data_IF_580430426526
#
_entry.id   IF_580430426526
#
_cell.length_a   1.000
_cell.length_b   1.000
_cell.length_c   1.000
_cell.angle_alpha   90.00
_cell.angle_beta   90.00
_cell.angle_gamma   90.00
#
_symmetry.space_group_name_H-M   'P 1'
#
loop_
_entity.id
_entity.type
_entity.pdbx_description
1 polymer ?
#
# COMPACT_ATOMS: atom_id res chain seq x y z
N UNK A 1 -10.23 8.10 -23.75
CA UNK A 1 -9.12 7.68 -22.33
C UNK A 1 -9.29 8.39 -21.58
N UNK A 2 -9.70 7.94 -20.07
CA UNK A 2 -9.72 8.84 -18.99
C UNK A 2 -8.25 8.86 -18.13
N UNK A 3 -8.61 10.38 -18.25
CA UNK A 3 -7.42 10.65 -17.89
C UNK A 3 -7.48 11.18 -15.85
N UNK A 4 -6.22 10.39 -15.67
CA UNK A 4 -6.43 10.26 -14.06
C UNK A 4 -4.74 11.23 -13.26
N UNK A 5 -4.86 11.63 -12.25
CA UNK A 5 -3.69 12.14 -11.58
C UNK A 5 -3.60 10.95 -10.50
N UNK A 6 -2.30 10.27 -9.70
CA UNK A 6 -2.11 9.44 -9.14
C UNK A 6 -1.27 10.35 -7.80
N UNK A 7 -1.50 9.97 -6.63
CA UNK A 7 -0.61 9.91 -5.66
C UNK A 7 -0.28 8.90 -4.90
N UNK A 8 0.61 8.68 -4.79
CA UNK A 8 1.15 7.43 -3.97
C UNK A 8 1.83 7.57 -2.55
N UNK A 9 1.32 7.33 -1.49
CA UNK A 9 1.26 7.51 -0.52
C UNK A 9 1.56 6.68 0.69
N UNK A 10 3.32 7.16 0.98
CA UNK A 10 4.40 6.14 1.98
C UNK A 10 4.95 4.99 0.75
N UNK A 11 6.00 4.75 1.40
CA UNK A 11 7.06 3.68 1.01
C UNK A 11 6.35 2.31 0.01
N UNK A 12 5.47 1.76 0.47
CA UNK A 12 5.07 0.52 -0.25
C UNK A 12 4.37 0.95 -1.41
N UNK A 13 3.34 2.10 -1.47
CA UNK A 13 2.60 2.79 -2.41
C UNK A 13 3.51 3.61 -3.69
N UNK A 14 4.81 3.82 -3.05
CA UNK A 14 5.84 4.64 -4.02
C UNK A 14 6.18 3.79 -4.99
N UNK A 15 6.71 2.01 -4.43
CA UNK A 15 7.14 0.93 -5.36
C UNK A 15 5.94 0.46 -6.18
N UNK A 16 4.83 0.35 -5.52
CA UNK A 16 3.38 0.24 -6.86
C UNK A 16 3.27 1.01 -7.68
N UNK A 17 3.27 2.37 -7.43
CA UNK A 17 3.24 3.42 -8.42
C UNK A 17 4.49 3.51 -9.46
N UNK A 18 5.63 3.33 -8.87
CA UNK A 18 6.54 3.26 -9.92
C UNK A 18 6.47 1.97 -10.45
N UNK A 19 6.66 1.05 -10.25
CA UNK A 19 6.25 0.06 -11.00
C UNK A 19 5.02 -0.57 -11.99
N UNK A 20 4.33 0.61 -12.24
CA UNK A 20 2.96 0.97 -12.86
C UNK A 20 3.74 2.09 -14.14
N UNK A 21 4.72 2.75 -14.08
CA UNK A 21 5.45 3.95 -14.38
C UNK A 21 5.89 3.17 -15.13
N UNK A 22 7.08 1.91 -14.80
CA UNK A 22 7.95 1.36 -15.41
C UNK A 22 7.18 0.39 -16.65
N UNK A 23 5.91 -0.28 -16.92
CA UNK A 23 4.57 -1.14 -16.99
C UNK A 23 4.29 0.28 -17.91
N UNK A 24 4.51 1.24 -18.16
CA UNK A 24 3.98 1.90 -19.13
C UNK A 24 2.28 2.02 -18.97
N UNK A 25 1.92 2.26 -17.58
CA UNK A 25 0.57 2.03 -17.02
C UNK A 25 0.06 3.48 -16.81
N UNK A 26 1.11 3.81 -16.08
CA UNK A 26 0.93 5.23 -15.70
C UNK A 26 1.94 6.44 -16.13
N UNK A 27 1.71 7.59 -16.53
CA UNK A 27 2.60 8.28 -16.57
C UNK A 27 3.47 9.16 -15.92
N UNK A 28 4.67 9.39 -16.10
CA UNK A 28 5.47 10.37 -14.71
C UNK A 28 5.12 11.31 -14.31
N UNK A 29 4.14 12.12 -15.65
CA UNK A 29 4.05 13.55 -15.76
C UNK A 29 2.73 14.08 -14.66
N UNK A 30 2.07 12.70 -14.44
CA UNK A 30 0.63 12.69 -14.10
C UNK A 30 0.87 12.31 -12.73
N UNK A 31 1.62 11.91 -11.93
CA UNK A 31 2.30 10.86 -10.54
C UNK A 31 2.53 12.56 -9.53
N UNK A 32 2.16 11.58 -8.54
CA UNK A 32 2.79 12.27 -7.10
C UNK A 32 3.34 11.52 -6.02
N UNK A 33 4.71 11.46 -5.67
CA UNK A 33 4.85 10.73 -3.96
C UNK A 33 4.94 11.55 -3.42
N UNK A 34 4.12 11.24 -2.48
CA UNK A 34 3.49 11.79 -0.66
C UNK A 34 4.55 11.04 0.14
N UNK A 35 5.06 11.33 0.94
CA UNK A 35 6.01 10.55 1.93
C UNK A 35 6.51 11.66 3.16
N UNK A 36 6.55 10.78 4.05
CA UNK A 36 7.28 11.74 5.80
C UNK A 36 8.63 11.80 5.69
N UNK A 37 9.15 11.01 4.74
CA UNK A 37 10.94 10.93 4.31
C UNK A 37 11.86 10.65 2.71
N UNK A 38 12.31 11.37 2.69
CA UNK A 38 13.10 11.13 1.22
C UNK A 38 14.04 9.54 1.08
N UNK A 39 13.89 9.12 1.99
CA UNK A 39 15.07 7.96 2.38
C UNK A 39 13.66 7.34 1.84
N UNK A 40 12.84 6.88 1.39
CA UNK A 40 12.05 5.61 1.45
C UNK A 40 11.69 6.08 -0.25
N UNK A 41 12.29 6.97 -0.97
CA UNK A 41 12.20 7.24 -2.21
C UNK A 41 13.79 6.77 -2.98
N UNK A 42 12.97 5.73 -3.62
CA UNK A 42 14.50 5.26 -4.78
C UNK A 42 15.29 6.44 -5.23
N UNK A 43 16.37 6.64 -5.21
CA UNK A 43 17.26 7.43 -5.50
C UNK A 43 17.24 8.46 -7.15
N UNK A 44 16.83 7.03 -8.43
CA UNK A 44 16.22 7.86 -9.36
C UNK A 44 15.60 8.82 -9.77
N UNK A 45 14.27 8.53 -8.46
CA UNK A 45 12.90 8.94 -8.57
C UNK A 45 12.88 10.74 -6.95
N UNK A 46 14.26 10.91 -7.25
CA UNK A 46 14.51 12.08 -6.09
C UNK A 46 15.04 13.31 -6.53
N UNK A 47 14.91 13.59 -7.64
CA UNK A 47 15.66 14.21 -8.75
C UNK A 47 14.45 15.28 -9.59
N UNK A 48 13.74 15.60 -8.81
CA UNK A 48 12.37 16.62 -10.17
C UNK A 48 12.28 15.56 -11.01
N UNK A 49 12.29 14.19 -11.37
CA UNK A 49 12.04 13.49 -12.23
C UNK A 49 10.68 13.06 -11.75
N UNK A 50 9.70 13.55 -10.52
CA UNK A 50 8.81 12.81 -10.44
C UNK A 50 7.86 13.90 -9.34
N UNK A 51 6.80 14.13 -9.53
CA UNK A 51 6.41 15.49 -8.32
C UNK A 51 6.33 14.89 -7.05
N UNK A 52 7.00 15.77 -6.12
CA UNK A 52 7.56 14.77 -4.67
C UNK A 52 6.90 15.69 -3.35
N UNK A 53 6.51 15.11 -2.83
CA UNK A 53 5.70 16.41 -1.56
C UNK A 53 6.36 14.99 -0.15
N UNK A 54 7.33 16.20 0.21
CA UNK A 54 7.72 15.65 2.13
C UNK A 54 7.25 16.39 2.94
N UNK A 55 6.26 15.44 4.13
CA UNK A 55 5.33 16.16 4.25
C UNK A 55 5.88 16.13 6.25
N UNK A 56 7.12 15.99 6.37
CA UNK A 56 8.18 16.04 7.56
C UNK A 56 8.88 16.88 7.27
N UNK A 57 8.60 17.89 8.22
CA UNK A 57 10.35 19.63 8.28
C UNK A 57 11.33 19.03 8.26
N UNK A 58 11.76 17.91 8.69
CA UNK A 58 12.87 16.72 8.53
C UNK A 58 13.01 15.91 7.39
N UNK A 59 13.33 16.19 6.26
CA UNK A 59 12.94 14.93 5.15
C UNK A 59 13.39 13.74 5.27
N UNK A 60 14.60 13.51 6.08
CA UNK A 60 15.21 12.36 7.19
C UNK A 60 14.65 11.47 7.85
N UNK A 61 14.06 12.04 8.61
CA UNK A 61 12.60 11.58 9.70
C UNK A 61 11.59 11.01 9.24
N UNK A 62 11.32 9.61 9.59
CA UNK A 62 9.98 9.08 9.49
C UNK A 62 8.73 8.86 10.47
N UNK A 63 7.98 8.60 10.00
CA UNK A 63 6.73 8.73 10.95
C UNK A 63 6.74 7.40 11.95
N UNK A 64 7.80 6.48 11.90
CA UNK A 64 8.10 5.51 13.08
C UNK A 64 6.73 4.54 13.03
N UNK A 65 5.84 4.06 11.80
CA UNK A 65 4.45 3.66 11.78
C UNK A 65 3.18 4.64 13.31
N UNK A 66 3.86 5.91 13.44
CA UNK A 66 2.48 6.93 14.20
C UNK A 66 1.91 7.26 13.31
N UNK A 67 0.45 6.59 12.49
CA UNK A 67 -0.04 7.38 11.78
C UNK A 67 -1.11 8.42 12.21
N UNK A 68 -1.12 8.66 13.71
CA UNK A 68 -1.67 10.11 14.75
C UNK A 68 -0.47 11.46 14.03
N UNK A 69 0.43 10.98 13.99
CA UNK A 69 1.68 11.97 13.96
C UNK A 69 1.71 12.14 12.20
N UNK A 70 1.52 11.00 10.91
CA UNK A 70 1.34 11.52 9.86
C UNK A 70 0.41 12.19 9.53
N UNK A 71 -1.14 12.11 10.36
CA UNK A 71 -1.99 12.77 9.94
C UNK A 71 -1.70 14.35 9.92
N UNK A 72 -1.02 14.67 11.50
CA UNK A 72 -0.76 15.73 12.21
C UNK A 72 0.16 16.57 10.26
N UNK A 73 1.05 16.01 10.48
CA UNK A 73 2.38 16.44 9.79
C UNK A 73 1.10 16.71 8.26
N UNK A 74 0.42 15.78 7.41
CA UNK A 74 -0.13 16.31 6.13
C UNK A 74 -0.70 17.35 6.57
N UNK A 75 -1.70 17.44 7.53
CA UNK A 75 -2.45 18.49 7.84
C UNK A 75 -1.68 19.66 8.10
N UNK A 76 -0.72 20.03 8.34
CA UNK A 76 0.38 21.21 8.45
C UNK A 76 0.72 21.72 7.18
N UNK A 77 1.58 20.51 6.34
CA UNK A 77 1.68 20.42 5.32
C UNK A 77 0.51 21.55 4.27
N UNK A 78 -0.23 21.01 4.31
CA UNK A 78 -1.03 21.42 3.33
C UNK A 78 -1.70 22.64 3.95
N UNK A 79 -2.23 23.27 5.49
CA UNK A 79 -1.89 24.61 5.80
C UNK A 79 -1.17 25.37 5.23
N UNK A 80 0.19 25.38 5.16
CA UNK A 80 1.35 25.97 4.85
C UNK A 80 1.41 26.14 3.39
N UNK A 81 0.69 25.23 2.72
CA UNK A 81 1.10 25.09 1.39
C UNK A 81 0.05 25.02 0.59
N UNK A 82 -1.40 25.54 1.00
CA UNK A 82 -2.71 25.42 0.36
C UNK A 82 -2.83 25.09 -1.20
N UNK A 83 -2.21 25.66 -1.57
CA UNK A 83 -2.10 25.41 -3.61
C UNK A 83 -1.36 24.20 -3.78
N UNK A 84 -0.78 23.37 -3.23
CA UNK A 84 0.30 22.55 -3.86
C UNK A 84 -0.31 21.31 -4.35
N UNK A 85 -1.31 20.86 -3.92
CA UNK A 85 -2.40 19.53 -4.61
C UNK A 85 -3.50 20.67 -5.55
N UNK A 86 -4.06 21.78 -5.82
CA UNK A 86 -4.47 22.56 -6.78
C UNK A 86 -3.58 22.37 -7.56
N UNK A 87 -2.51 23.16 -7.64
CA UNK A 87 -1.40 23.32 -8.80
C UNK A 87 -1.48 21.91 -9.55
N UNK A 88 -0.79 20.74 -8.95
CA UNK A 88 -1.17 19.36 -9.60
C UNK A 88 -2.66 18.89 -10.23
N UNK A 89 -3.50 19.17 -9.98
CA UNK A 89 -4.81 19.20 -10.69
C UNK A 89 -5.79 20.60 -11.38
N UNK A 90 -4.75 21.00 -12.39
CA UNK A 90 -5.57 21.80 -13.32
C UNK A 90 -6.95 21.79 -14.03
N UNK A 91 -7.82 22.42 -14.39
CA UNK A 91 -9.54 22.23 -14.62
C UNK A 91 -9.58 21.92 -15.67
N UNK A 92 -10.29 20.69 -15.61
CA UNK A 92 -10.47 19.76 -17.10
C UNK A 92 -9.52 18.69 -17.01
N UNK A 93 -8.37 19.10 -17.10
CA UNK A 93 -7.21 17.75 -17.37
C UNK A 93 -7.75 16.22 -16.71
N UNK A 94 -8.17 16.26 -15.82
CA UNK A 94 -8.14 14.91 -15.05
C UNK A 94 -10.13 14.76 -15.13
N UNK A 95 -10.28 13.09 -15.02
CA UNK A 95 -11.48 13.45 -14.71
C UNK A 95 -11.67 12.29 -13.36
N UNK A 96 -10.52 12.08 -12.56
CA UNK A 96 -10.86 11.38 -11.23
C UNK A 96 -9.41 11.53 -10.53
N UNK A 97 -8.80 11.28 -9.51
CA UNK A 97 -7.72 11.14 -8.79
C UNK A 97 -7.65 9.83 -8.09
N UNK A 98 -6.66 8.90 -8.46
CA UNK A 98 -5.88 7.52 -7.69
C UNK A 98 -5.18 8.30 -6.72
N UNK A 99 -5.52 7.34 -5.33
CA UNK A 99 -4.49 7.39 -4.28
C UNK A 99 -4.42 5.79 -4.25
N UNK A 100 -3.22 5.94 -4.22
CA UNK A 100 -2.10 4.24 -3.56
C UNK A 100 -1.64 4.53 -2.31
N UNK A 101 -1.89 3.50 -1.83
CA UNK A 101 -1.78 3.80 0.20
C UNK A 101 -1.31 2.49 0.59
N UNK A 102 -0.71 2.10 1.49
CA UNK A 102 -0.57 1.24 2.24
C UNK A 102 -1.44 1.16 3.42
N UNK A 103 -1.99 0.27 3.83
CA UNK A 103 -3.01 0.49 5.56
C UNK A 103 -2.06 0.17 6.72
N UNK A 104 -0.85 -0.30 6.82
CA UNK A 104 0.07 -0.59 7.64
C UNK A 104 1.11 0.37 8.16
N UNK A 105 1.66 1.17 7.02
CA UNK A 105 2.52 1.77 7.71
C UNK A 105 1.79 3.46 7.99
N UNK A 106 2.47 4.13 8.54
CA UNK A 106 2.34 5.59 9.11
C UNK A 106 1.55 6.60 8.18
N UNK A 107 3.08 6.67 7.15
CA UNK A 107 2.77 7.92 6.12
C UNK A 107 1.53 7.22 5.09
N UNK A 108 1.15 6.13 4.50
CA UNK A 108 -0.03 5.42 3.49
C UNK A 108 -1.15 5.83 4.38
N UNK A 109 -1.61 5.60 5.30
CA UNK A 109 -2.15 4.95 5.64
C UNK A 109 -3.21 6.51 6.91
N UNK A 110 -2.03 7.16 7.08
CA UNK A 110 -2.68 8.63 7.93
C UNK A 110 -2.38 9.88 6.76
N UNK A 111 -1.46 10.06 6.15
CA UNK A 111 -1.72 10.64 5.16
C UNK A 111 -2.57 10.97 3.92
N UNK A 112 -2.87 9.48 3.48
CA UNK A 112 -3.59 9.69 2.28
C UNK A 112 -5.02 9.73 2.83
N UNK A 113 -5.50 9.45 3.87
CA UNK A 113 -7.11 9.84 4.31
C UNK A 113 -7.01 11.47 4.51
N UNK A 114 -5.88 12.48 5.07
CA UNK A 114 -6.38 13.92 4.46
C UNK A 114 -6.14 14.08 3.48
N UNK A 115 -5.41 13.71 2.35
CA UNK A 115 -5.28 14.40 1.02
C UNK A 115 -6.44 14.04 0.59
N UNK A 116 -7.02 12.47 0.60
CA UNK A 116 -8.26 12.20 -0.24
C UNK A 116 -10.29 13.39 0.44
N UNK A 117 -9.53 13.37 1.75
CA UNK A 117 -10.57 14.36 2.53
C UNK A 117 -10.26 15.63 1.85
N UNK A 118 -8.84 16.37 1.94
CA UNK A 118 -8.54 17.38 1.16
C UNK A 118 -9.10 17.83 -0.27
N UNK A 119 -8.86 16.82 -1.35
CA UNK A 119 -9.17 16.93 -2.71
C UNK A 119 -10.69 17.08 -2.67
N UNK A 120 -11.34 16.17 -1.80
CA UNK A 120 -13.25 15.98 -2.13
C UNK A 120 -13.96 17.42 -1.42
N UNK A 121 -13.04 17.67 -0.47
CA UNK A 121 -14.06 18.74 0.04
C UNK A 121 -12.40 20.35 0.28
N UNK A 122 -11.67 20.68 0.38
CA UNK A 122 -11.23 21.61 0.51
C UNK A 122 -10.33 22.18 -0.29
N UNK A 123 -9.98 21.72 -1.53
CA UNK A 123 -9.95 22.38 -2.85
C UNK A 123 -10.95 23.36 -3.51
N UNK A 124 -10.69 24.24 -4.12
CA UNK A 124 -11.73 24.70 -4.85
C UNK A 124 -12.78 23.50 -5.91
N UNK A 125 -13.98 24.56 -5.79
CA UNK A 125 -14.95 23.15 -6.14
C UNK A 125 -14.95 22.82 -7.61
N UNK A 126 -14.60 23.59 -8.51
CA UNK A 126 -14.25 23.21 -9.76
C UNK A 126 -13.13 22.63 -10.01
N UNK A 127 -12.48 22.20 -9.23
CA UNK A 127 -11.03 21.00 -9.51
C UNK A 127 -11.31 19.88 -8.56
N UNK A 128 -12.80 19.59 -7.94
CA UNK A 128 -13.24 18.83 -7.53
C UNK A 128 -13.66 17.78 -8.43
N UNK A 129 -12.58 16.32 -8.43
CA UNK A 129 -12.85 14.93 -9.07
C UNK A 129 -12.81 13.94 -8.11
N UNK A 130 -13.96 13.09 -8.36
CA UNK A 130 -13.95 11.55 -7.48
C UNK A 130 -12.84 11.30 -7.36
N UNK A 131 -12.34 10.50 -6.45
CA UNK A 131 -11.01 10.31 -5.67
C UNK A 131 -11.27 8.36 -5.37
N UNK A 132 -10.45 7.75 -6.32
CA UNK A 132 -9.99 6.24 -6.16
C UNK A 132 -9.19 6.08 -5.41
N UNK A 133 -9.45 5.10 -4.01
CA UNK A 133 -8.59 4.93 -3.37
C UNK A 133 -7.90 3.70 -3.29
N UNK A 134 -7.05 3.45 -3.85
CA UNK A 134 -6.13 1.93 -3.75
C UNK A 134 -5.26 1.24 -2.43
N UNK A 135 -5.95 0.78 -1.74
CA UNK A 135 -5.31 0.52 -0.86
C UNK A 135 -5.04 -0.98 -0.46
N UNK A 136 -3.44 -0.76 -0.62
CA UNK A 136 -2.54 -2.27 -0.18
C UNK A 136 -2.68 -2.96 1.09
N UNK A 137 -3.26 -3.79 1.75
CA UNK A 137 -3.25 -4.08 2.78
C UNK A 137 -2.10 -5.46 2.95
N UNK A 138 -1.87 -5.08 4.32
CA UNK A 138 0.06 -5.60 4.76
C UNK A 138 0.08 -6.88 4.73
N UNK A 139 0.97 -7.15 5.97
CA UNK A 139 1.22 -9.06 6.21
C UNK A 139 0.38 -8.78 7.68
N UNK A 140 -0.09 -8.50 7.85
CA UNK A 140 -0.71 -8.10 9.38
C UNK A 140 0.15 -8.99 10.24
N UNK A 141 1.19 -8.78 10.13
CA UNK A 141 2.32 -9.19 11.01
C UNK A 141 2.85 -8.76 12.71
N UNK A 142 2.55 -7.41 12.78
CA UNK A 142 2.19 -6.39 14.04
C UNK A 142 1.50 -5.70 13.99
N UNK A 143 1.14 -6.18 15.52
CA UNK A 143 0.02 -4.98 16.15
C UNK A 143 -0.75 -3.83 15.76
N UNK A 144 0.51 -2.75 15.04
CA UNK A 144 0.61 -1.50 15.14
C UNK A 144 0.00 -1.42 13.87
N UNK A 145 0.57 -2.59 12.78
CA UNK A 145 -0.10 -2.59 11.74
C UNK A 145 -1.70 -2.52 11.61
N UNK A 146 -1.96 -3.53 12.14
CA UNK A 146 -3.39 -4.30 12.37
C UNK A 146 -3.76 -2.95 12.87
N UNK A 147 -3.54 -1.89 14.24
CA UNK A 147 -4.34 -1.54 14.44
C UNK A 147 -4.46 0.11 13.15
N UNK A 148 -3.59 0.19 12.45
CA UNK A 148 -3.73 1.04 11.42
C UNK A 148 -4.36 0.56 10.38
N UNK A 149 -4.29 -0.24 9.77
CA UNK A 149 -5.36 -0.65 8.90
C UNK A 149 -6.81 -0.62 9.41
N UNK A 150 -7.34 -1.12 10.59
CA UNK A 150 -8.63 -0.59 11.49
C UNK A 150 -8.99 0.89 11.40
N UNK A 151 -8.07 1.69 11.90
CA UNK A 151 -8.36 3.15 11.80
C UNK A 151 -8.28 3.51 10.46
N UNK A 152 -8.03 3.26 9.46
CA UNK A 152 -7.91 3.68 8.15
C UNK A 152 -9.13 3.48 7.31
N UNK A 153 -9.96 2.06 7.53
CA UNK A 153 -11.06 1.82 7.06
C UNK A 153 -12.44 2.42 8.30
N UNK A 154 -12.17 2.93 9.41
CA UNK A 154 -13.02 3.74 10.02
C UNK A 154 -13.02 5.22 9.22
N UNK A 155 -11.69 5.87 9.35
CA UNK A 155 -11.75 7.08 8.90
C UNK A 155 -12.30 7.15 7.24
N UNK A 156 -11.96 6.33 6.64
CA UNK A 156 -13.15 6.36 5.24
C UNK A 156 -14.48 5.99 5.17
N UNK A 157 -14.94 5.57 6.25
CA UNK A 157 -16.43 4.87 6.19
C UNK A 157 -17.08 6.44 6.15
N UNK A 158 -18.07 6.22 5.24
CA UNK A 158 -19.01 7.70 4.93
C UNK A 158 -18.47 8.63 4.19
N UNK A 159 -16.94 8.45 3.13
CA UNK A 159 -16.82 9.27 2.69
C UNK A 159 -17.06 9.56 0.91
N UNK A 160 -17.79 8.81 0.86
CA UNK A 160 -18.33 8.34 -0.64
C UNK A 160 -16.54 8.67 -1.50
N UNK A 161 -15.97 7.64 -1.16
CA UNK A 161 -14.55 7.17 -1.92
C UNK A 161 -15.21 5.74 -2.27
N UNK A 162 -14.34 5.87 -3.80
CA UNK A 162 -14.03 4.57 -4.14
C UNK A 162 -12.87 4.01 -4.04
N UNK A 163 -13.44 2.63 -3.01
CA UNK A 163 -11.72 1.57 -2.48
C UNK A 163 -11.81 0.72 -3.01
N UNK A 164 -10.83 0.60 -3.46
CA UNK A 164 -10.12 -1.30 -4.47
C UNK A 164 -9.00 -1.42 -3.65
N UNK A 165 -9.01 -2.78 -2.72
CA UNK A 165 -8.34 -3.33 -2.21
C UNK A 165 -7.34 -4.29 -2.67
N UNK A 166 -6.06 -4.46 -2.17
CA UNK A 166 -5.23 -5.55 -2.56
C UNK A 166 -4.51 -6.37 -1.52
N UNK A 167 -4.10 -7.30 -1.30
CA UNK A 167 -3.93 -8.46 -0.06
C UNK A 167 -2.61 -8.84 -0.51
N UNK A 168 -1.97 -8.00 0.46
CA UNK A 168 -0.37 -8.61 0.51
C UNK A 168 -0.65 -10.15 1.17
N UNK A 169 -1.31 -10.22 2.26
CA UNK A 169 -1.30 -11.57 2.80
C UNK A 169 -1.68 -12.71 2.15
N UNK A 170 -2.76 -12.29 1.16
CA UNK A 170 -3.28 -13.26 -0.09
C UNK A 170 -2.37 -13.44 -0.66
N UNK A 171 -1.51 -12.24 -1.57
CA UNK A 171 -0.31 -12.92 -1.99
C UNK A 171 0.43 -13.98 -1.15
N UNK A 172 1.27 -13.42 0.02
CA UNK A 172 1.59 -14.38 0.65
C UNK A 172 1.79 -15.72 1.12
N UNK A 173 0.14 -16.12 1.07
CA UNK A 173 -0.16 -17.27 1.36
C UNK A 173 -0.12 -17.92 -0.02
N UNK A 174 -0.50 -17.37 -1.18
CA UNK A 174 0.38 -18.24 -2.06
C UNK A 174 1.49 -18.79 -2.49
N UNK A 175 2.03 -17.88 -1.88
CA UNK A 175 3.76 -17.72 -2.19
C UNK A 175 5.04 -18.10 -1.29
N UNK A 176 4.86 -17.78 0.12
CA UNK A 176 5.45 -18.11 1.33
C UNK A 176 6.63 -17.09 0.94
N UNK A 177 7.00 -15.59 0.09
CA UNK A 177 7.69 -15.37 0.26
C UNK A 177 7.20 -13.50 0.03
N UNK A 178 7.61 -12.99 0.94
CA UNK A 178 7.40 -11.32 0.96
C UNK A 178 7.87 -10.54 -0.17
N UNK A 179 8.85 -10.82 -0.88
CA UNK A 179 9.19 -10.21 -2.45
C UNK A 179 8.63 -10.92 -3.41
N UNK A 180 7.95 -11.67 -3.38
CA UNK A 180 7.18 -12.24 -4.61
C UNK A 180 6.04 -11.75 -4.37
N UNK A 181 5.73 -12.04 -3.34
CA UNK A 181 4.17 -11.58 -2.87
C UNK A 181 3.92 -9.93 -3.25
N UNK A 182 4.93 -9.25 -2.47
CA UNK A 182 5.16 -7.41 -3.24
C UNK A 182 4.72 -7.42 -4.83
N UNK A 183 5.72 -7.80 -5.39
CA UNK A 183 5.72 -7.87 -6.57
C UNK A 183 4.60 -8.34 -7.48
N UNK A 184 3.72 -9.21 -7.03
CA UNK A 184 2.19 -10.03 -7.82
C UNK A 184 1.30 -9.01 -7.10
N UNK A 185 1.45 -8.05 -5.99
CA UNK A 185 0.60 -7.41 -5.78
C UNK A 185 0.74 -5.62 -6.65
N UNK A 186 2.33 -5.25 -6.81
CA UNK A 186 2.36 -4.90 -7.79
C UNK A 186 1.78 -4.50 -9.25
N UNK A 187 1.73 -5.93 -9.69
CA UNK A 187 1.28 -6.58 -11.03
C UNK A 187 0.13 -6.10 -10.88
N UNK A 188 -0.87 -6.99 -10.14
CA UNK A 188 -2.33 -7.03 -9.80
C UNK A 188 -2.70 -5.35 -10.05
N UNK A 189 -2.02 -4.50 -9.29
CA UNK A 189 -2.23 -3.01 -9.35
C UNK A 189 -2.52 -2.40 -11.09
N UNK A 190 -1.50 -2.56 -11.38
CA UNK A 190 -0.54 -2.61 -12.98
C UNK A 190 -1.99 -2.47 -13.80
N UNK A 191 -2.44 -3.94 -13.96
CA UNK A 191 -3.24 -4.43 -14.32
C UNK A 191 -4.36 -3.97 -14.19
N UNK A 192 -5.46 -3.91 -13.10
CA UNK A 192 -6.15 -2.80 -12.82
C UNK A 192 -6.10 -1.47 -13.42
N UNK A 193 -5.11 -1.09 -12.95
CA UNK A 193 -5.51 0.45 -13.88
C UNK A 193 -5.59 0.59 -15.49
N UNK A 194 -4.95 -0.07 -16.21
CA UNK A 194 -4.65 -0.60 -17.24
C UNK A 194 -6.67 -0.62 -17.78
N UNK A 195 -7.41 -1.81 -16.57
CA UNK A 195 -8.70 -1.93 -16.97
C UNK A 195 -9.63 -0.83 -16.91
N UNK A 196 -9.17 -0.07 -15.21
CA UNK A 196 -10.06 1.26 -15.16
C UNK A 196 -9.58 2.37 -15.89
N UNK A 197 -8.67 2.61 -16.80
CA UNK A 197 -8.71 3.60 -17.52
C UNK A 197 -9.14 3.11 -18.93
N UNK A 198 -9.91 1.92 -19.35
CA UNK A 198 -10.38 1.64 -20.62
C UNK A 198 -9.32 1.14 -21.60
N UNK A 199 -8.31 1.38 -21.29
CA UNK A 199 -7.06 1.34 -22.46
C UNK A 199 -6.76 1.04 -23.93
N UNK A 200 -7.43 -0.31 -23.85
CA UNK A 200 -7.53 -0.99 -25.25
C UNK A 200 -8.95 -1.21 -25.60
N UNK A 201 -10.02 -0.51 -24.84
CA UNK A 201 -11.20 -0.87 -25.58
C UNK A 201 -11.57 0.17 -26.76
N UNK A 202 -11.53 -0.18 -27.87
CA UNK A 202 -12.28 0.41 -28.79
C UNK A 202 -13.70 0.13 -29.01
N UNK A 203 -14.55 0.87 -30.09
CA UNK A 203 -15.50 1.05 -30.16
C UNK A 203 -15.86 -0.05 -31.21
N UNK A 204 -17.04 -0.48 -30.69
CA UNK A 204 -17.81 -1.58 -31.23
C UNK A 204 -19.05 -1.65 -31.63
N UNK A 205 -20.24 -3.25 -31.84
CA UNK A 205 -20.96 -2.67 -31.90
C UNK A 205 -22.29 -2.99 -30.48
N UNK A 206 -21.68 -3.44 -29.31
CA UNK A 206 -21.80 -3.33 -28.05
C UNK A 206 -20.71 -2.55 -27.41
N UNK A 207 -20.88 -1.26 -26.93
CA UNK A 207 -20.36 -0.56 -26.43
C UNK A 207 -20.38 -0.08 -24.94
N UNK A 208 -19.49 0.19 -23.61
CA UNK A 208 -20.02 1.04 -23.02
C UNK A 208 -19.33 2.20 -22.96
N UNK A 209 -20.38 3.43 -23.24
CA UNK A 209 -19.44 4.57 -23.19
C UNK A 209 -18.98 5.23 -22.44
N UNK A 210 -18.17 6.39 -22.95
CA UNK A 210 -17.43 7.73 -21.54
C UNK A 210 -18.27 7.26 -20.43
N UNK A 211 -19.68 8.12 -20.32
CA UNK A 211 -20.21 8.21 -19.36
C UNK A 211 -20.72 7.18 -18.63
N UNK A 212 -20.82 6.28 -18.94
CA UNK A 212 -21.06 5.06 -18.39
C UNK A 212 -20.07 4.42 -17.64
N UNK A 213 -18.68 4.57 -18.54
CA UNK A 213 -17.97 3.72 -17.62
C UNK A 213 -17.26 4.56 -17.00
N UNK A 214 -17.49 5.99 -16.50
CA UNK A 214 -16.91 6.93 -15.46
C UNK A 214 -18.27 6.81 -14.13
N UNK A 215 -19.39 6.53 -14.28
CA UNK A 215 -20.42 5.90 -13.70
C UNK A 215 -20.20 4.87 -12.93
N UNK A 216 -19.91 3.84 -13.52
CA UNK A 216 -19.34 2.43 -13.14
C UNK A 216 -17.89 2.72 -12.13
N UNK A 217 -17.08 3.39 -12.31
CA UNK A 217 -15.88 3.38 -11.77
C UNK A 217 -15.38 4.37 -10.55
N UNK A 218 -16.24 5.39 -10.78
CA UNK A 218 -16.75 6.43 -9.70
C UNK A 218 -17.47 6.17 -8.75
N UNK A 219 -18.39 5.21 -8.65
CA UNK A 219 -19.50 4.68 -8.09
C UNK A 219 -19.13 4.75 -6.58
N UNK A 220 -19.31 5.00 -5.12
CA UNK A 220 -18.79 5.06 -4.00
C UNK A 220 -19.10 3.46 -3.78
N UNK A 221 -18.11 3.13 -2.44
CA UNK A 221 -18.02 2.11 -2.18
C UNK A 221 -17.09 1.39 -2.62
N UNK A 222 -16.92 -0.06 -1.99
CA UNK A 222 -15.70 -0.67 -2.64
C UNK A 222 -15.86 -1.27 -4.08
N UNK A 223 -14.57 -1.22 -4.79
CA UNK A 223 -14.76 -1.49 -6.48
C UNK A 223 -13.66 -2.87 -6.92
N UNK A 224 -14.48 -3.83 -6.73
CA UNK A 224 -13.54 -5.30 -7.55
C UNK A 224 -13.30 -5.08 -9.32
N UNK A 225 -12.01 -5.68 -9.02
CA UNK A 225 -11.77 -5.42 -10.73
C UNK A 225 -10.78 -6.87 -11.21
N UNK A 226 -11.55 -7.54 -11.53
CA UNK A 226 -10.66 -8.98 -12.38
C UNK A 226 -10.58 -8.76 -13.60
N UNK A 227 -9.55 -9.77 -14.16
CA UNK A 227 -9.11 -9.95 -15.56
C UNK A 227 -8.97 -11.43 -15.71
N UNK A 228 -9.56 -11.76 -16.65
CA UNK A 228 -10.19 -13.21 -16.77
C UNK A 228 -8.97 -13.73 -18.38
N UNK A 229 -7.79 -14.18 -18.89
CA UNK A 229 -8.21 -14.32 -20.35
C UNK A 229 -8.27 -15.99 -20.73
N UNK A 230 -9.20 -15.79 -22.21
CA UNK A 230 -9.13 -17.07 -22.75
C UNK A 230 -8.18 -17.29 -23.62
N UNK A 231 -6.90 -18.46 -23.18
CA UNK A 231 -6.64 -18.97 -23.95
C UNK A 231 -7.06 -20.23 -25.14
N UNK A 232 -7.79 -20.82 -24.58
CA UNK A 232 -8.33 -21.78 -25.64
C UNK A 232 -9.70 -21.87 -26.01
N UNK A 233 -10.13 -22.39 -27.18
CA UNK A 233 -11.46 -22.56 -28.02
C UNK A 233 -12.52 -22.92 -26.39
N UNK A 234 -13.29 -22.34 -26.07
CA UNK A 234 -14.67 -22.75 -25.04
C UNK A 234 -15.18 -24.02 -25.64
N UNK A 235 -15.88 -24.63 -24.86
CA UNK A 235 -16.56 -26.05 -25.40
C UNK A 235 -18.11 -25.73 -25.20
N UNK A 236 -17.93 -25.08 -24.38
CA UNK A 236 -19.68 -24.68 -23.60
C UNK A 236 -19.48 -23.47 -22.79
N UNK A 237 -20.93 -23.53 -22.13
CA UNK A 237 -21.49 -21.84 -21.13
C UNK A 237 -20.94 -22.29 -19.68
N UNK A 238 -20.80 -23.71 -19.78
CA UNK A 238 -20.70 -24.31 -18.06
C UNK A 238 -18.91 -23.92 -17.97
N UNK A 239 -18.10 -24.33 -19.00
CA UNK A 239 -16.89 -23.81 -18.65
C UNK A 239 -16.44 -22.18 -18.59
N UNK A 240 -16.95 -20.94 -19.30
CA UNK A 240 -17.10 -19.81 -19.39
C UNK A 240 -17.29 -19.73 -18.18
N UNK A 241 -18.76 -19.97 -17.61
CA UNK A 241 -18.77 -19.60 -15.98
C UNK A 241 -18.08 -20.16 -14.67
N UNK A 242 -17.27 -21.53 -15.75
CA UNK A 242 -16.14 -21.35 -14.53
C UNK A 242 -14.92 -20.92 -14.24
N UNK A 243 -14.53 -20.40 -16.10
CA UNK A 243 -13.23 -19.70 -15.90
C UNK A 243 -13.97 -18.32 -15.37
N UNK A 244 -14.71 -17.75 -15.28
CA UNK A 244 -15.11 -16.45 -14.17
C UNK A 244 -15.35 -16.68 -12.92
N UNK A 245 -15.94 -17.69 -12.87
CA UNK A 245 -16.67 -18.04 -11.53
C UNK A 245 -14.75 -17.86 -10.51
N UNK A 246 -13.95 -18.53 -10.89
CA UNK A 246 -12.52 -18.77 -10.52
C UNK A 246 -11.58 -17.58 -10.30
N UNK A 247 -11.85 -16.65 -11.59
CA UNK A 247 -11.49 -15.35 -11.35
C UNK A 247 -11.77 -14.34 -10.33
N UNK A 248 -13.09 -14.65 -9.94
CA UNK A 248 -13.53 -13.44 -8.72
C UNK A 248 -13.31 -14.01 -8.02
N UNK A 249 -12.85 -16.13 -7.60
CA UNK A 249 -12.95 -16.44 -6.05
C UNK A 249 -11.38 -16.38 -6.00
N UNK A 250 -10.60 -16.25 -7.02
CA UNK A 250 -9.06 -16.12 -6.62
C UNK A 250 -8.78 -15.02 -6.52
N UNK A 251 -9.21 -13.76 -6.37
CA UNK A 251 -9.26 -12.27 -6.56
C UNK A 251 -8.59 -12.07 -4.95
N UNK A 252 -7.33 -11.26 -5.09
CA UNK A 252 -6.67 -10.59 -3.87
C UNK A 252 -7.32 -9.70 -3.41
N UNK A 253 -8.43 -8.87 -4.00
CA UNK A 253 -9.31 -7.84 -2.57
C UNK A 253 -9.44 -8.72 -1.25
N UNK A 254 -9.71 -7.90 -0.44
CA UNK A 254 -10.41 -8.38 0.58
C UNK A 254 -11.80 -8.76 0.56
N UNK A 255 -11.73 -10.30 1.31
CA UNK A 255 -13.22 -10.65 0.90
C UNK A 255 -14.64 -9.98 1.60
N UNK A 256 -15.18 -9.62 0.20
CA UNK A 256 -16.45 -8.78 0.36
C UNK A 256 -17.74 -9.76 0.71
N UNK A 257 -18.72 -9.23 1.48
CA UNK A 257 -20.13 -9.64 1.11
C UNK A 257 -20.73 -9.47 -0.74
N UNK A 258 -21.45 -10.20 -0.89
CA UNK A 258 -21.72 -9.79 -2.59
C UNK A 258 -22.91 -8.30 -2.36
N UNK A 259 -22.57 -7.41 -3.00
CA UNK A 259 -23.46 -6.11 -2.52
C UNK A 259 -23.34 -5.08 -3.83
N UNK A 260 -22.37 -5.26 -5.31
CA UNK A 260 -22.37 -4.41 -6.06
C UNK A 260 -23.72 -3.73 -6.66
N UNK A 261 -23.68 -2.54 -6.93
CA UNK A 261 -24.73 -1.83 -7.20
C UNK A 261 -24.83 -1.93 -8.80
N UNK A 262 -23.72 -1.49 -9.64
CA UNK A 262 -22.95 -1.32 -10.63
C UNK A 262 -21.83 -2.70 -11.29
N UNK A 263 -22.41 -2.80 -12.65
CA UNK A 263 -21.47 -3.85 -12.92
C UNK A 263 -20.81 -3.62 -14.38
N UNK A 264 -19.28 -3.91 -14.41
CA UNK A 264 -19.44 -3.48 -16.21
C UNK A 264 -18.65 -4.81 -16.97
N UNK A 265 -19.34 -5.53 -18.10
CA UNK A 265 -18.42 -6.75 -18.64
C UNK A 265 -17.84 -6.35 -19.75
N UNK A 266 -15.93 -6.11 -19.52
CA UNK A 266 -15.67 -6.36 -21.37
C UNK A 266 -14.80 -7.32 -21.64
N UNK A 267 -15.12 -7.51 -23.10
CA UNK A 267 -14.88 -8.85 -23.29
C UNK A 267 -13.95 -8.52 -24.79
N UNK A 268 -12.95 -9.51 -25.08
CA UNK A 268 -12.31 -9.63 -26.58
C UNK A 268 -12.90 -11.03 -26.63
N UNK A 269 -13.43 -10.89 -27.81
CA UNK A 269 -14.35 -12.55 -27.36
C UNK A 269 -13.90 -12.62 -29.00
N UNK A 270 -13.78 -13.83 -29.76
CA UNK A 270 -13.77 -14.51 -30.83
C UNK A 270 -15.06 -14.64 -31.30
N UNK A 271 -15.38 -14.61 -32.74
CA UNK A 271 -17.06 -15.44 -33.00
C UNK A 271 -16.43 -16.72 -33.01
N UNK A 272 -15.68 -17.26 -32.82
CA UNK A 272 -15.70 -19.31 -32.50
C UNK A 272 -15.87 -19.24 -30.72
N UNK A 273 -15.82 -18.16 -30.01
CA UNK A 273 -15.75 -18.42 -28.37
C UNK A 273 -17.28 -17.90 -28.13
N UNK A 274 -18.01 -16.81 -28.98
CA UNK A 274 -19.15 -16.31 -28.90
C UNK A 274 -20.22 -16.74 -28.51
N UNK A 275 -20.12 -17.73 -29.23
CA UNK A 275 -21.80 -18.63 -28.79
C UNK A 275 -21.53 -19.61 -27.74
N UNK A 276 -20.59 -19.13 -27.22
CA UNK A 276 -20.70 -20.12 -25.78
C UNK A 276 -20.24 -19.46 -24.18
N UNK A 277 -20.64 -17.95 -24.51
CA UNK A 277 -20.41 -17.09 -23.44
C UNK A 277 -22.04 -16.99 -22.74
N UNK A 278 -21.92 -16.31 -21.47
CA UNK A 278 -23.59 -16.52 -21.31
C UNK A 278 -23.40 -15.10 -21.25
N UNK A 279 -24.67 -14.59 -21.91
CA UNK A 279 -24.77 -13.52 -22.45
C UNK A 279 -25.72 -12.51 -21.31
N UNK A 280 -26.28 -13.39 -20.19
CA UNK A 280 -27.25 -12.89 -18.74
C UNK A 280 -26.06 -12.97 -18.00
N UNK A 281 -24.89 -13.41 -17.49
CA UNK A 281 -24.06 -13.41 -16.74
C UNK A 281 -24.46 -13.68 -15.71
N UNK A 282 -25.48 -14.68 -15.18
CA UNK A 282 -26.11 -14.96 -14.18
C UNK A 282 -24.89 -15.21 -12.91
N UNK A 283 -24.40 -16.27 -13.11
CA UNK A 283 -22.90 -16.18 -12.27
C UNK A 283 -22.30 -15.44 -11.93
N UNK A 284 -22.10 -14.36 -12.61
CA UNK A 284 -21.58 -12.83 -12.10
C UNK A 284 -22.31 -12.25 -11.68
N UNK A 285 -23.60 -11.47 -11.79
CA UNK A 285 -24.39 -11.24 -10.93
C UNK A 285 -24.67 -11.65 -9.60
N UNK A 286 -24.93 -12.59 -9.31
CA UNK A 286 -25.03 -13.86 -8.21
C UNK A 286 -23.79 -14.00 -7.26
N UNK A 287 -22.49 -13.60 -8.18
CA UNK A 287 -21.16 -13.91 -7.27
C UNK A 287 -20.97 -11.89 -6.33
N UNK A 288 -21.53 -11.30 -7.39
CA UNK A 288 -20.90 -9.83 -6.85
C UNK A 288 -22.23 -9.08 -6.26
N UNK A 289 -22.81 -9.34 -6.24
CA UNK A 289 -24.64 -8.45 -6.45
C UNK A 289 -25.41 -9.43 -4.93
N UNK A 290 -25.00 -10.72 -4.86
CA UNK A 290 -25.79 -11.30 -4.38
C UNK A 290 -27.57 -11.31 -4.61
N UNK A 291 -28.13 -10.79 -3.17
CA UNK A 291 -29.32 -10.29 -3.03
C UNK A 291 -29.30 -8.69 -3.35
N UNK A 292 -28.71 -8.17 -3.88
CA UNK A 292 -28.48 -6.44 -3.67
C UNK A 292 -29.31 -6.38 -5.35
N UNK A 293 -29.75 -5.70 -5.48
CA UNK A 293 -30.52 -5.15 -6.74
C UNK A 293 -29.67 -3.73 -7.63
N UNK A 294 -30.26 -4.77 -8.88
CA UNK A 294 -28.70 -4.48 -9.67
C UNK A 294 -29.05 -2.68 -10.28
N UNK A 295 -28.24 -1.50 -9.92
CA UNK A 295 -28.41 -0.41 -10.54
C UNK A 295 -28.58 0.04 -12.09
N UNK A 296 -27.15 -0.88 -12.41
CA UNK A 296 -26.66 -0.33 -13.70
C UNK A 296 -25.92 -1.72 -13.97
N UNK A 297 -26.06 -2.24 -15.49
CA UNK A 297 -25.21 -3.15 -15.86
C UNK A 297 -24.39 -3.17 -17.25
N UNK A 298 -23.75 -2.85 -17.21
CA UNK A 298 -22.95 -2.55 -18.61
C UNK A 298 -21.80 -3.85 -19.66
N UNK A 299 -22.48 -3.31 -20.54
CA UNK A 299 -21.40 -5.05 -21.56
C UNK A 299 -20.81 -4.36 -22.92
N UNK A 300 -19.16 -4.42 -22.64
CA UNK A 300 -18.60 -4.13 -24.03
C UNK A 300 -17.86 -5.03 -24.53
N UNK A 301 -18.55 -5.25 -25.98
CA UNK A 301 -17.67 -6.49 -26.57
C UNK A 301 -16.68 -5.81 -27.64
N UNK A 302 -15.77 -6.80 -27.81
CA UNK A 302 -14.86 -6.40 -29.02
C UNK A 302 -14.39 -7.62 -29.44
N UNK A 303 -13.90 -7.76 -30.76
CA UNK A 303 -13.38 -8.40 -31.31
C UNK A 303 -11.99 -8.25 -31.89
N UNK A 304 -10.85 -7.79 -31.53
CA UNK A 304 -9.53 -7.67 -32.20
C UNK A 304 -9.08 -8.70 -32.01
N UNK A 305 -8.32 -9.25 -33.09
CA UNK A 305 -7.00 -10.05 -33.45
C UNK A 305 -5.83 -10.31 -32.83
N UNK A 306 -5.31 -9.16 -32.21
CA UNK A 306 -4.27 -8.34 -32.03
C UNK A 306 -3.88 -8.26 -30.47
N UNK A 307 -5.34 -8.48 -29.86
CA UNK A 307 -5.22 -8.99 -28.74
C UNK A 307 -5.64 -9.90 -28.10
N UNK A 308 -5.32 -10.35 -26.84
CA UNK A 308 -5.61 -12.08 -26.56
C UNK A 308 -6.86 -11.96 -26.17
N UNK A 309 -7.77 -12.87 -26.56
CA UNK A 309 -9.16 -13.00 -26.08
C UNK A 309 -8.96 -12.58 -24.21
N UNK A 310 -10.28 -12.00 -23.79
CA UNK A 310 -10.47 -11.77 -21.99
C UNK A 310 -11.61 -11.64 -21.98
N UNK A 311 -12.14 -11.70 -20.55
CA UNK A 311 -13.37 -11.10 -19.64
C UNK A 311 -12.90 -10.42 -18.87
N UNK A 312 -13.20 -9.26 -18.99
CA UNK A 312 -12.69 -7.97 -17.43
C UNK A 312 -13.58 -7.45 -16.79
N UNK A 313 -13.63 -7.90 -15.56
CA UNK A 313 -15.11 -7.32 -14.83
C UNK A 313 -15.17 -6.07 -13.93
N UNK A 314 -15.53 -4.64 -13.65
CA UNK A 314 -15.31 -3.93 -12.55
C UNK A 314 -17.00 -4.36 -12.18
N UNK A 315 -16.64 -4.20 -10.91
CA UNK A 315 -17.88 -4.07 -9.90
C UNK A 315 -17.61 -2.94 -9.14
N UNK A 316 -19.30 -2.36 -8.65
CA UNK A 316 -18.71 -0.96 -7.72
C UNK A 316 -20.13 -0.72 -7.11
N UNK A 317 -19.51 -0.06 -5.67
CA UNK A 317 -21.15 0.01 -5.45
C UNK A 317 -21.00 -1.03 -3.81
N UNK A 318 -19.81 -1.74 -3.87
CA UNK A 318 -19.82 -3.19 -2.85
C UNK A 318 -19.67 -2.12 -1.57
N UNK A 319 -20.40 -3.27 -0.47
CA UNK A 319 -19.91 -2.66 1.12
C UNK A 319 -18.80 -3.03 1.50
N UNK A 320 -18.40 -2.65 2.46
CA UNK A 320 -16.75 -2.09 3.12
C UNK A 320 -16.80 -3.96 3.57
N UNK A 321 -15.63 -4.60 3.77
CA UNK A 321 -15.32 -5.67 4.12
C UNK A 321 -15.75 -6.43 5.18
N UNK A 322 -16.68 -6.48 6.07
CA UNK A 322 -17.07 -6.32 7.73
C UNK A 322 -16.79 -7.13 8.08
N UNK A 323 -16.94 -8.51 7.52
CA UNK A 323 -16.43 -9.84 8.10
C UNK A 323 -14.64 -9.70 8.00
N UNK A 324 -13.89 -9.54 7.08
CA UNK A 324 -12.67 -9.52 6.85
C UNK A 324 -12.04 -8.31 7.81
N UNK A 325 -12.37 -7.43 8.02
CA UNK A 325 -12.34 -6.21 9.51
C UNK A 325 -12.90 -6.80 10.45
N UNK A 326 -13.43 -7.00 10.83
CA UNK A 326 -14.09 -8.32 12.14
C UNK A 326 -12.53 -9.14 12.23
N UNK A 327 -11.86 -10.13 11.71
CA UNK A 327 -10.93 -10.52 11.72
C UNK A 327 -9.80 -10.34 11.95
N UNK A 328 -9.01 -9.06 11.40
CA UNK A 328 -8.41 -7.86 11.43
C UNK A 328 -8.24 -7.35 13.22
N UNK A 329 -9.47 -7.63 13.18
CA UNK A 329 -9.85 -6.53 14.69
C UNK A 329 -9.79 -7.61 16.15
N UNK A 330 -10.09 -9.14 15.44
CA UNK A 330 -9.92 -9.62 16.63
C UNK A 330 -8.75 -10.30 16.34
N UNK A 331 -7.56 -10.23 15.34
CA UNK A 331 -6.08 -10.56 15.25
C UNK A 331 -5.74 -9.69 16.42
N UNK A 332 -5.89 -8.16 16.19
CA UNK A 332 -5.35 -6.86 17.24
C UNK A 332 -5.35 -6.93 18.18
N UNK A 333 -7.17 -7.58 18.52
CA UNK A 333 -7.43 -7.68 20.14
C UNK A 333 -6.49 -8.53 20.51
N UNK A 334 -6.03 -10.33 20.09
CA UNK A 334 -5.71 -11.20 20.81
C UNK A 334 -4.25 -11.02 20.90
N UNK A 335 -3.04 -10.13 19.93
CA UNK A 335 -2.03 -10.14 19.95
C UNK A 335 -2.02 -8.89 21.08
N UNK A 336 -2.32 -7.59 21.30
CA UNK A 336 -2.54 -6.71 22.51
C UNK A 336 -2.55 -7.41 23.71
N UNK A 337 -3.42 -8.56 23.91
CA UNK A 337 -3.46 -9.11 25.28
C UNK A 337 -2.25 -9.89 25.17
N UNK A 338 -1.80 -10.76 24.78
CA UNK A 338 -0.55 -11.12 24.84
C UNK A 338 0.78 -9.98 25.07
N UNK A 339 0.80 -9.41 24.43
CA UNK A 339 1.80 -8.34 24.59
C UNK A 339 1.60 -7.71 26.29
N UNK A 340 0.20 -7.49 26.32
CA UNK A 340 0.55 -7.27 28.30
C UNK A 340 0.97 -7.99 29.12
N UNK A 341 0.20 -9.33 28.90
CA UNK A 341 0.63 -10.27 29.85
C UNK A 341 2.22 -10.49 29.57
N UNK A 342 2.67 -10.35 28.44
CA UNK A 342 4.58 -10.23 28.40
C UNK A 342 5.07 -9.38 29.26
N UNK A 343 4.76 -8.12 29.17
CA UNK A 343 5.04 -6.51 30.06
C UNK A 343 4.76 -7.04 31.38
N UNK A 344 3.85 -7.73 32.02
CA UNK A 344 3.38 -8.03 33.09
C UNK A 344 4.56 -9.00 33.72
N UNK A 345 4.81 -10.23 33.03
CA UNK A 345 5.95 -10.96 33.49
C UNK A 345 7.51 -10.90 33.12
N UNK A 346 7.42 -9.73 32.24
CA UNK A 346 8.67 -9.19 32.45
C UNK A 346 8.58 -7.79 33.45
N UNK A 347 7.34 -7.32 33.72
CA UNK A 347 7.58 -6.38 35.52
C UNK A 347 7.74 -7.01 36.50
N UNK A 348 7.17 -8.51 36.54
CA UNK A 348 6.89 -9.29 38.09
C UNK A 348 8.86 -10.07 37.75
N UNK A 349 9.28 -10.61 36.67
CA UNK A 349 10.97 -10.64 36.41
C UNK A 349 12.22 -9.70 36.87
N UNK A 350 11.76 -8.52 36.53
CA UNK A 350 12.62 -7.24 36.87
C UNK A 350 12.49 -7.16 38.41
N UNK A 351 11.18 -7.11 39.32
CA UNK A 351 10.29 -7.34 40.67
C UNK A 351 11.35 -8.50 41.68
N UNK A 352 11.80 -9.90 41.03
CA UNK A 352 12.46 -10.40 41.58
C UNK A 352 14.02 -10.70 41.16
N UNK A 353 14.05 -9.96 40.40
CA UNK A 353 15.75 -9.83 40.05
C UNK A 353 15.84 -8.52 40.92
N UNK A 354 15.17 -7.64 41.13
CA UNK A 354 15.37 -6.68 42.25
C UNK A 354 15.65 -6.95 43.63
N UNK A 355 14.48 -7.97 44.13
CA UNK A 355 14.45 -8.36 45.29
C UNK A 355 15.87 -9.33 45.66
N UNK A 356 16.56 -10.14 44.73
CA UNK A 356 18.01 -10.77 44.96
C UNK A 356 19.09 -9.96 45.07
N UNK A 357 19.42 -9.00 44.73
CA UNK A 357 20.01 -7.77 44.11
C UNK A 357 19.53 -7.34 46.11
N UNK A 358 18.42 -6.75 46.52
CA UNK A 358 18.62 -6.71 48.13
C UNK A 358 19.30 -7.40 48.80
N UNK A 359 18.75 -8.32 48.53
CA UNK A 359 18.96 -9.59 49.39
C UNK A 359 20.60 -9.76 49.50
N UNK A 360 21.77 -9.72 48.23
CA UNK A 360 23.06 -10.18 48.15
C UNK A 360 23.79 -8.71 48.56
N UNK A 361 23.48 -7.63 48.79
CA UNK A 361 24.00 -6.05 48.99
C UNK A 361 23.49 -6.21 50.74
N UNK A 362 22.22 -6.86 51.18
CA UNK A 362 22.39 -7.01 52.45
C UNK A 362 23.34 -7.89 53.68
N UNK A 363 23.51 -9.21 52.63
CA UNK A 363 24.52 -10.16 53.33
C UNK A 363 26.08 -9.61 53.19
N UNK A 364 26.29 -9.16 51.94
CA UNK A 364 27.62 -8.42 51.98
C UNK A 364 27.93 -7.10 52.72
N UNK A 365 26.87 -6.28 53.03
CA UNK A 365 27.68 -5.00 53.99
C UNK A 365 27.24 -5.85 55.34
N UNK A 366 26.84 -6.72 55.66
CA UNK A 366 27.12 -7.33 57.51
C UNK A 366 28.09 -7.80 57.48
N UNK A 367 28.48 -8.43 56.26
CA UNK A 367 29.87 -9.21 56.64
C UNK A 367 31.35 -8.19 56.37
N UNK A 368 31.17 -7.22 55.80
CA UNK A 368 31.85 -5.80 56.20
C UNK A 368 31.71 -5.15 57.32
N UNK A 369 30.91 -5.01 58.28
CA UNK A 369 31.01 -4.17 59.23
C UNK A 369 31.87 -5.29 60.10
N UNK A 370 31.60 -6.54 59.93
CA UNK A 370 32.39 -7.43 61.29
C UNK A 370 33.55 -7.78 60.96
N UNK A 371 33.99 -6.97 59.68
CA UNK A 371 35.38 -7.30 59.49
C UNK A 371 36.21 -5.71 60.09
N UNK A 372 35.38 -4.57 60.06
CA UNK A 372 36.00 -3.63 60.07
C UNK A 372 35.89 -3.24 61.73
N UNK A 373 35.13 -4.05 62.39
CA UNK A 373 35.81 -3.68 64.12
C UNK A 373 37.34 -4.31 64.57
N UNK A 374 37.63 -4.87 63.60
CA UNK A 374 38.84 -5.79 63.87
C UNK A 374 39.98 -4.84 63.89
N UNK A 375 40.41 -3.88 62.98
CA UNK A 375 41.66 -2.91 63.54
C UNK A 375 41.37 -1.82 63.64
N UNK A 376 41.10 -1.58 65.25
CA UNK A 376 41.28 -0.65 65.94
C UNK A 376 42.68 -0.23 66.06
N UNK A 377 42.94 0.55 66.00
CA UNK A 377 44.07 2.09 66.54
C UNK A 377 45.32 1.66 65.81
N UNK A 378 45.69 2.97 65.26
CA UNK A 378 46.78 3.78 65.22
C UNK A 378 46.51 5.07 64.27
N UNK A 379 46.23 6.17 65.00
CA UNK A 379 47.22 7.73 64.61
C UNK A 379 46.01 8.20 63.64
N UNK A 380 45.42 9.14 64.30
CA UNK A 380 45.70 10.84 64.10
C UNK A 380 46.11 11.37 62.58
N UNK A 381 45.15 11.83 62.24
CA UNK A 381 45.96 13.07 60.80
C UNK A 381 45.19 13.98 60.32
N UNK A 382 44.72 15.10 60.50
CA UNK A 382 44.21 16.26 59.92
C UNK A 382 43.69 16.03 58.49
N UNK A 383 42.47 16.89 57.95
CA UNK A 383 42.22 17.61 57.24
C UNK A 383 42.01 17.60 55.48
N UNK A 384 41.14 17.97 54.92
CA UNK A 384 40.65 18.69 54.33
C UNK A 384 39.48 18.37 53.21
N UNK A 385 38.48 19.48 53.33
CA UNK A 385 37.55 19.54 52.52
C UNK A 385 37.77 19.96 50.82
N UNK A 386 36.88 19.62 49.88
CA UNK A 386 37.06 20.16 48.64
C UNK A 386 35.73 19.06 47.51
N UNK A 387 34.35 19.65 47.72
CA UNK A 387 33.96 19.58 46.64
C UNK A 387 33.91 18.58 45.59
N UNK A 388 32.78 18.51 45.21
CA UNK A 388 31.90 17.82 43.72
C UNK A 388 32.84 18.11 42.22
N UNK A 389 32.89 16.81 41.41
CA UNK A 389 32.24 17.21 39.97
C UNK A 389 31.48 15.78 39.43
N UNK A 390 30.57 15.53 39.05
CA UNK A 390 30.43 15.35 38.04
C UNK A 390 30.88 14.22 36.95
N UNK A 391 30.90 13.02 37.35
CA UNK A 391 31.85 12.15 35.58
C UNK A 391 30.38 11.80 35.03
N UNK A 392 30.41 11.64 33.68
CA UNK A 392 29.68 11.19 33.23
C UNK A 392 30.48 9.55 32.31
N UNK A 393 30.02 8.50 32.41
CA UNK A 393 30.06 7.46 32.47
C UNK A 393 29.87 7.18 30.50
N UNK A 394 31.04 7.24 30.18
CA UNK A 394 31.56 6.51 28.49
C UNK A 394 31.54 5.08 28.28
N UNK A 395 30.55 4.55 28.03
CA UNK A 395 30.64 2.92 27.98
C UNK A 395 31.53 2.71 26.39
N UNK A 396 32.67 2.12 26.78
CA UNK A 396 33.24 2.01 25.38
C UNK A 396 33.01 0.52 25.43
N UNK A 397 32.41 0.34 24.08
CA UNK A 397 32.74 -1.10 23.09
C UNK A 397 33.86 -1.39 22.20
N UNK A 398 34.61 -2.58 22.95
CA UNK A 398 35.44 -2.87 22.26
C UNK A 398 35.16 -3.80 20.95
N UNK A 399 36.01 -3.66 20.33
CA UNK A 399 35.30 -4.21 18.74
C UNK A 399 35.50 -5.64 18.77
N UNK A 400 35.09 -6.67 17.88
CA UNK A 400 34.89 -7.63 16.83
C UNK A 400 35.58 -7.64 15.85
N UNK A 401 36.33 -7.44 15.25
CA UNK A 401 37.13 -7.64 13.59
C UNK A 401 36.91 -8.91 13.24
N UNK A 402 35.50 -8.86 12.23
CA UNK A 402 35.61 -9.86 11.41
C UNK A 402 36.22 -9.41 9.71
N UNK A 403 37.21 -10.32 9.47
CA UNK A 403 38.05 -9.83 7.95
C UNK A 403 36.68 -10.38 6.80
N UNK A 404 36.34 -9.45 5.87
CA UNK A 404 36.11 -9.65 4.58
C UNK A 404 36.57 -9.86 3.33
N UNK A 405 37.39 -10.71 3.09
CA UNK A 405 38.47 -11.43 2.24
C UNK A 405 37.75 -10.31 0.68
N UNK A 406 38.53 -9.77 -0.07
CA UNK A 406 37.93 -9.10 -1.30
C UNK A 406 38.08 -10.04 -2.60
N UNK A 407 36.99 -10.50 -3.01
CA UNK A 407 36.49 -11.04 -4.05
C UNK A 407 37.20 -10.06 -5.30
N UNK A 408 37.90 -10.45 -6.20
CA UNK A 408 38.74 -9.88 -7.45
C UNK A 408 37.50 -9.58 -8.50
N UNK A 409 37.55 -8.16 -9.25
CA UNK A 409 36.77 -7.47 -10.55
C UNK A 409 36.68 -8.46 -11.45
N UNK A 410 35.06 -8.08 -11.85
CA UNK A 410 34.50 -9.08 -13.64
C UNK A 410 35.37 -7.37 -14.11
N UNK A 411 35.57 -7.95 -15.30
CA UNK A 411 35.80 -6.91 -16.32
C UNK A 411 34.48 -6.58 -17.50
N UNK A 412 34.31 -5.59 -17.44
CA UNK A 412 33.09 -5.41 -18.23
C UNK A 412 33.93 -5.39 -19.53
N UNK A 413 32.99 -6.51 -20.85
CA UNK A 413 33.32 -6.23 -21.67
C UNK A 413 32.36 -4.72 -22.87
N UNK A 414 33.28 -4.03 -23.06
CA UNK A 414 32.68 -2.97 -24.35
C UNK A 414 32.16 -3.89 -25.29
N UNK A 415 30.38 -3.14 -25.14
CA UNK A 415 29.58 -3.71 -26.25
C UNK A 415 30.25 -2.39 -27.30
N UNK A 416 30.09 -2.71 -28.48
CA UNK A 416 29.79 -2.10 -30.26
C UNK A 416 29.32 -1.14 -30.09
N UNK A 417 29.82 0.50 -30.63
CA UNK A 417 28.63 1.54 -30.78
C UNK A 417 28.14 0.97 -32.08
N UNK A 418 26.73 1.45 -32.17
CA UNK A 418 25.83 1.37 -33.06
C UNK A 418 25.69 2.87 -34.06
N UNK A 419 26.30 2.76 -35.28
CA UNK A 419 26.42 4.25 -35.56
C UNK A 419 24.82 4.44 -36.07
N UNK A 420 24.59 6.14 -36.34
CA UNK A 420 23.24 7.17 -36.59
C UNK A 420 23.28 6.78 -37.35
N UNK A 421 21.98 6.25 -37.79
CA UNK A 421 21.15 6.12 -39.16
C UNK A 421 21.15 8.16 -39.52
N UNK A 422 21.15 7.71 -41.43
CA UNK A 422 21.31 8.71 -42.34
C UNK A 422 19.64 9.11 -42.42
N UNK A 423 19.51 10.59 -42.29
CA UNK A 423 18.45 10.99 -42.90
C UNK A 423 17.88 10.47 -44.46
N UNK A 424 18.40 10.15 -45.03
CA UNK A 424 17.97 9.63 -46.32
C UNK A 424 17.23 8.44 -46.95
N UNK A 425 16.43 7.25 -46.06
CA UNK A 425 15.62 6.45 -46.24
C UNK A 425 14.40 6.55 -46.01
N UNK A 426 13.69 7.84 -45.99
CA UNK A 426 12.69 7.59 -46.30
C UNK A 426 11.91 7.98 -48.16
N UNK A 427 11.81 7.46 -48.93
CA UNK A 427 10.88 7.72 -49.67
C UNK A 427 10.70 6.22 -50.20
N UNK A 428 9.57 5.91 -50.65
CA UNK A 428 9.30 3.87 -51.58
C UNK A 428 7.83 3.54 -50.36
N UNK A 429 7.09 3.97 -50.63
CA UNK A 429 5.81 3.46 -51.08
C UNK A 429 4.87 3.26 -49.73
#
# INVERSE_FOLDING_TARGET
MNNSYTFACGQGATKAMIHCIEEGTLKIDDCCIVNSTQKDIPYEYRNDNINTIIINPDPNAGCGKDRGYAKSLMLDYLRENPNSIPSLLPEGKYQYVNIIATTEGASGSGASVILAKFIKTAIPKHLRVPVIITLITGFETDTRGLQNTIEYFKDLNGGDFVIRTVSNKKYLDKTNNTFTAEKMANDDISKAFKIISAYDVVDSEQNIDDEDHYKLITNPGMMFVTEVNIDKRLKNSSQFEQIVSDAIDYNTSLDFEPSATKIGVYMNISDDNLDVVDTNFTSIKKKLCGNTDIEEFFIHRQCESDLPEYVRIIASGINLPKDELNDIYAKYQNRKEIEKQDDFFDSISNMVTETHREEEKSEDDDTNDFFANFEGETSSGSGRRRSSASRTNRVNTSGISGGYEKKKGFTAKKSDEKKPYSEDDMTGF
#
